data_IF_594087036091
#
_entry.id   IF_594087036091
#
_cell.length_a   1.000
_cell.length_b   1.000
_cell.length_c   1.000
_cell.angle_alpha   90.00
_cell.angle_beta   90.00
_cell.angle_gamma   90.00
#
_symmetry.space_group_name_H-M   'P 1'
#
loop_
_entity.id
_entity.type
_entity.pdbx_description
1 polymer ?
#
# COMPACT_ATOMS: atom_id res chain seq x y z
N UNK A 1 -15.34 -9.53 -14.66
CA UNK A 1 -16.66 -9.27 -14.04
C UNK A 1 -16.26 -8.76 -12.15
N UNK A 2 -16.83 -7.64 -12.16
CA UNK A 2 -16.81 -7.06 -10.59
C UNK A 2 -18.59 -7.78 -10.37
N UNK A 3 -18.36 -8.83 -9.68
CA UNK A 3 -19.93 -8.92 -8.56
C UNK A 3 -20.03 -7.92 -8.30
N UNK A 4 -21.38 -7.05 -8.44
CA UNK A 4 -21.74 -5.88 -7.75
C UNK A 4 -21.84 -6.22 -6.52
N UNK A 5 -21.80 -4.34 -6.09
CA UNK A 5 -22.22 -4.99 -4.16
C UNK A 5 -23.93 -5.11 -4.33
N UNK A 6 -24.19 -5.51 -5.37
CA UNK A 6 -25.43 -5.78 -4.72
C UNK A 6 -25.71 -7.31 -4.06
N UNK A 7 -24.99 -8.11 -4.44
CA UNK A 7 -24.90 -9.89 -3.50
C UNK A 7 -24.93 -9.43 -2.36
N UNK A 8 -23.64 -8.18 -1.53
CA UNK A 8 -23.40 -8.20 -0.56
C UNK A 8 -24.15 -7.46 0.02
N UNK A 9 -24.94 -7.42 -0.46
CA UNK A 9 -26.59 -6.70 0.17
C UNK A 9 -28.00 -7.35 0.69
N UNK A 10 -27.49 -8.83 -0.43
CA UNK A 10 -28.69 -10.02 0.16
C UNK A 10 -28.40 -10.30 1.11
N UNK A 11 -27.15 -10.50 1.63
CA UNK A 11 -27.21 -11.28 2.80
C UNK A 11 -26.89 -9.97 4.20
N UNK A 12 -27.64 -9.60 4.74
CA UNK A 12 -28.11 -8.69 6.17
C UNK A 12 -28.66 -9.69 6.92
N UNK A 13 -27.42 -11.07 7.10
CA UNK A 13 -27.26 -11.88 8.19
C UNK A 13 -27.31 -11.35 9.17
N UNK A 14 -28.20 -11.68 10.16
CA UNK A 14 -28.31 -11.84 11.64
C UNK A 14 -26.39 -12.55 12.36
N UNK A 15 -25.76 -13.27 11.70
CA UNK A 15 -24.43 -13.50 11.59
C UNK A 15 -23.43 -12.93 11.99
N UNK A 16 -23.53 -11.67 11.45
CA UNK A 16 -22.68 -10.24 11.55
C UNK A 16 -22.37 -9.62 12.74
N UNK A 17 -24.05 -9.85 13.64
CA UNK A 17 -24.68 -9.13 14.62
C UNK A 17 -22.67 -8.84 15.73
N UNK A 18 -22.42 -9.88 15.97
CA UNK A 18 -20.72 -9.80 16.66
C UNK A 18 -19.72 -9.73 16.20
N UNK A 19 -19.63 -9.80 14.36
CA UNK A 19 -18.59 -9.25 13.74
C UNK A 19 -18.11 -7.74 13.70
N UNK A 20 -16.96 -7.51 13.36
CA UNK A 20 -16.32 -6.47 13.28
C UNK A 20 -15.70 -6.60 11.66
N UNK A 21 -16.32 -5.34 10.90
CA UNK A 21 -16.81 -5.54 9.50
C UNK A 21 -15.03 -4.27 8.88
N UNK A 22 -13.91 -5.67 8.36
CA UNK A 22 -12.72 -5.06 7.74
C UNK A 22 -12.91 -4.68 6.38
N UNK A 23 -12.98 -3.66 5.72
CA UNK A 23 -13.47 -3.24 4.62
C UNK A 23 -12.25 -2.31 3.76
N UNK A 24 -11.74 -3.22 2.91
CA UNK A 24 -10.38 -3.18 2.11
C UNK A 24 -10.67 -2.25 0.21
N UNK A 25 -11.95 -1.61 0.27
CA UNK A 25 -12.86 -1.14 -0.72
C UNK A 25 -12.31 0.27 -0.69
N UNK A 26 -11.66 0.86 -1.71
CA UNK A 26 -11.30 2.37 -2.19
C UNK A 26 -12.73 3.15 -2.24
N UNK A 27 -12.66 4.39 -2.14
CA UNK A 27 -13.38 5.02 -1.99
C UNK A 27 -15.12 4.87 -0.78
N UNK A 28 -14.74 4.12 -0.35
CA UNK A 28 -16.18 3.70 0.62
C UNK A 28 -15.70 3.95 2.18
N UNK A 29 -16.61 5.26 2.54
CA UNK A 29 -16.65 5.68 3.85
C UNK A 29 -17.67 4.75 4.69
N UNK A 30 -16.77 5.18 6.56
CA UNK A 30 -17.95 4.63 7.40
C UNK A 30 -18.84 4.58 7.11
N UNK A 31 -19.16 5.99 7.02
CA UNK A 31 -21.13 6.08 6.65
C UNK A 31 -21.96 5.98 5.62
N UNK A 32 -20.89 5.48 4.76
CA UNK A 32 -21.89 3.97 3.30
C UNK A 32 -21.92 2.83 3.69
N UNK A 33 -20.75 2.11 4.26
CA UNK A 33 -20.53 0.71 5.16
C UNK A 33 -21.68 0.85 6.24
N UNK A 34 -21.95 1.80 6.99
CA UNK A 34 -22.58 1.21 8.34
C UNK A 34 -24.09 1.39 7.22
N UNK A 35 -24.89 1.79 6.34
CA UNK A 35 -25.60 1.79 5.53
C UNK A 35 -26.13 0.42 5.24
N UNK A 36 -25.26 -0.41 5.09
CA UNK A 36 -25.03 -2.30 4.73
C UNK A 36 -25.26 -3.03 6.04
N UNK A 37 -24.24 -2.18 6.91
CA UNK A 37 -23.52 -3.28 8.01
C UNK A 37 -24.13 -2.68 9.75
N UNK A 38 -25.65 -2.42 9.69
CA UNK A 38 -26.22 -2.09 10.66
C UNK A 38 -26.19 -2.02 11.97
N UNK A 39 -26.07 -3.44 12.02
CA UNK A 39 -26.20 -4.61 12.95
C UNK A 39 -24.62 -5.20 14.06
N UNK A 40 -23.67 -4.58 13.22
CA UNK A 40 -22.11 -4.89 13.91
C UNK A 40 -21.69 -4.84 15.07
N UNK A 41 -20.47 -5.20 15.12
CA UNK A 41 -19.71 -4.52 16.57
C UNK A 41 -19.15 -3.21 16.04
N UNK A 42 -18.71 -3.21 14.82
CA UNK A 42 -17.74 -1.72 14.11
C UNK A 42 -17.78 -2.04 12.53
N UNK A 43 -16.74 -1.00 12.54
CA UNK A 43 -16.31 -0.92 11.28
C UNK A 43 -15.19 -0.71 10.96
N UNK A 44 -14.19 -1.31 10.80
CA UNK A 44 -12.51 -0.52 10.10
C UNK A 44 -12.56 -1.00 8.44
N UNK A 45 -12.06 0.41 8.29
CA UNK A 45 -11.63 1.05 6.78
C UNK A 45 -10.32 0.22 7.16
N UNK A 46 -9.56 -0.30 6.22
CA UNK A 46 -8.44 -0.42 5.82
C UNK A 46 -7.85 -0.28 4.50
N UNK A 47 -6.96 0.25 3.97
CA UNK A 47 -6.35 0.41 2.61
C UNK A 47 -5.00 -0.42 2.62
N UNK A 48 -4.71 -0.92 1.54
CA UNK A 48 -3.36 -1.74 1.35
C UNK A 48 -2.59 -1.65 0.09
N UNK A 49 -1.83 -2.31 0.18
CA UNK A 49 -0.97 -2.06 -1.79
C UNK A 49 -0.57 -3.71 -2.06
N UNK A 50 -0.23 -3.75 -3.30
CA UNK A 50 -0.50 -5.43 -3.74
C UNK A 50 0.96 -6.02 -3.27
N UNK A 51 2.01 -5.65 -2.72
CA UNK A 51 3.16 -6.08 -2.09
C UNK A 51 2.82 -7.53 -0.90
N UNK A 52 1.68 -6.83 -0.10
CA UNK A 52 0.89 -7.72 0.77
C UNK A 52 0.96 -9.08 -0.01
N UNK A 53 1.27 -9.75 -1.03
CA UNK A 53 1.40 -11.03 -1.34
C UNK A 53 2.45 -11.37 -1.16
N UNK A 54 3.43 -10.79 -0.96
CA UNK A 54 4.86 -11.20 -0.13
C UNK A 54 5.74 -10.49 0.98
N UNK A 55 4.40 -10.11 1.69
CA UNK A 55 4.29 -9.98 2.95
C UNK A 55 5.18 -8.59 3.48
N UNK A 56 5.33 -7.70 2.46
CA UNK A 56 6.09 -6.47 1.89
C UNK A 56 5.20 -5.25 1.72
N UNK A 57 4.22 -5.20 2.27
CA UNK A 57 3.36 -4.37 1.89
C UNK A 57 2.97 -3.18 2.97
N UNK A 58 2.02 -2.32 2.44
CA UNK A 58 2.18 -0.84 3.77
C UNK A 58 0.65 -0.67 3.62
N UNK A 59 0.17 -0.66 5.45
CA UNK A 59 -1.83 -0.77 5.19
C UNK A 59 -1.76 0.23 6.04
N UNK A 60 -2.50 1.32 5.91
CA UNK A 60 -3.31 1.87 6.65
C UNK A 60 -4.80 1.63 7.06
N UNK A 61 -4.64 2.19 8.36
CA UNK A 61 -6.13 1.26 9.06
C UNK A 61 -7.38 2.85 9.73
N UNK A 62 -8.28 2.43 9.63
CA UNK A 62 -9.20 3.55 10.34
C UNK A 62 -10.04 2.44 11.08
N UNK A 63 -10.51 2.59 12.16
CA UNK A 63 -11.28 2.24 13.10
C UNK A 63 -12.28 3.21 13.77
N UNK A 64 -13.57 2.55 13.39
CA UNK A 64 -14.91 3.52 13.94
C UNK A 64 -14.72 3.84 15.03
N UNK A 65 -15.50 4.67 15.98
CA UNK A 65 -15.27 5.10 17.31
C UNK A 65 -15.90 3.85 17.89
N UNK A 66 -16.80 3.18 18.00
CA UNK A 66 -17.06 2.29 18.53
C UNK A 66 -16.52 1.64 19.03
N UNK A 67 -15.39 0.95 18.35
CA UNK A 67 -14.14 -0.25 18.35
C UNK A 67 -13.76 -0.30 19.73
N UNK A 68 -13.70 -0.79 20.35
CA UNK A 68 -12.80 -0.63 21.62
C UNK A 68 -11.48 -1.08 21.68
N UNK A 69 -10.26 -0.51 22.29
CA UNK A 69 -9.03 -1.19 22.34
C UNK A 69 -8.59 -2.51 22.08
N UNK A 70 -9.32 -3.51 22.99
CA UNK A 70 -8.77 -4.57 23.12
C UNK A 70 -9.24 -5.13 21.50
N UNK A 71 -10.67 -4.72 21.07
CA UNK A 71 -11.19 -5.00 19.57
C UNK A 71 -9.98 -4.83 18.55
N UNK A 72 -9.18 -3.73 18.43
CA UNK A 72 -8.09 -3.16 17.44
C UNK A 72 -6.91 -4.05 17.38
N UNK A 73 -6.64 -4.59 18.75
CA UNK A 73 -5.63 -5.16 18.36
C UNK A 73 -5.19 -6.32 17.78
N UNK A 74 -6.34 -7.49 17.98
CA UNK A 74 -6.35 -8.77 16.84
C UNK A 74 -6.09 -8.48 15.15
N UNK A 75 -6.95 -6.85 15.05
CA UNK A 75 -6.52 -6.56 13.64
C UNK A 75 -5.33 -6.07 13.07
N UNK A 76 -5.06 -5.38 14.10
CA UNK A 76 -3.50 -4.71 14.03
C UNK A 76 -2.88 -5.68 13.59
N UNK A 77 -3.08 -6.43 14.70
CA UNK A 77 -2.17 -8.04 14.77
C UNK A 77 -1.89 -9.01 13.16
N UNK A 78 -3.22 -9.32 13.00
CA UNK A 78 -3.69 -9.66 11.73
C UNK A 78 -2.66 -9.07 10.27
N UNK A 79 -3.19 -7.81 10.64
CA UNK A 79 -2.29 -6.55 9.37
C UNK A 79 -1.21 -6.55 8.74
N UNK A 80 -0.53 -6.49 10.63
CA UNK A 80 0.96 -7.04 10.14
C UNK A 80 1.60 -8.21 9.92
N UNK A 81 0.98 -9.13 10.43
CA UNK A 81 2.06 -10.27 9.05
C UNK A 81 1.99 -9.88 7.33
N UNK A 82 1.36 -8.48 6.97
CA UNK A 82 1.24 -8.86 5.71
C UNK A 82 2.21 -7.67 5.49
N UNK A 83 2.78 -6.96 6.35
CA UNK A 83 4.25 -5.97 6.08
C UNK A 83 3.93 -4.69 7.13
N UNK A 84 3.80 -3.67 6.93
CA UNK A 84 4.02 -2.48 7.63
C UNK A 84 1.93 -1.94 8.26
N UNK A 85 2.22 -1.50 9.06
CA UNK A 85 0.60 -0.97 9.40
C UNK A 85 0.81 0.09 10.40
N UNK A 86 -0.34 1.25 10.02
CA UNK A 86 -0.23 2.40 10.56
C UNK A 86 -1.65 2.68 10.91
N UNK A 87 -1.91 2.95 11.93
CA UNK A 87 -3.27 3.39 12.36
C UNK A 87 -3.68 5.15 12.09
N UNK A 88 -4.27 5.28 11.76
CA UNK A 88 -5.08 6.96 11.41
C UNK A 88 -6.25 7.23 12.54
N UNK A 89 -6.30 8.44 13.14
CA UNK A 89 -7.33 8.88 13.42
C UNK A 89 -7.94 10.00 12.50
N UNK A 90 -8.04 10.01 11.27
CA UNK A 90 -8.31 10.39 10.15
C UNK A 90 -8.63 9.63 9.39
N UNK A 91 -10.32 9.63 9.13
CA UNK A 91 -10.53 8.74 7.98
C UNK A 91 -10.16 9.08 6.42
N UNK A 92 -10.17 10.59 6.48
CA UNK A 92 -9.91 11.35 4.73
C UNK A 92 -8.71 10.49 4.82
N UNK A 93 -7.60 10.34 5.37
CA UNK A 93 -6.24 9.93 4.86
C UNK A 93 -5.83 8.65 4.57
N UNK A 94 -6.96 7.71 4.24
CA UNK A 94 -7.08 6.48 3.83
C UNK A 94 -7.15 6.71 1.78
N UNK A 95 -8.32 7.97 1.83
CA UNK A 95 -8.25 8.07 0.48
C UNK A 95 -6.58 8.57 -0.24
N UNK A 96 -6.08 9.60 0.44
CA UNK A 96 -4.69 10.15 0.38
C UNK A 96 -3.57 9.43 0.31
N UNK A 97 -3.36 8.25 1.29
CA UNK A 97 -3.32 6.52 1.37
C UNK A 97 -3.25 5.97 0.53
N UNK A 98 -4.48 5.82 -0.28
CA UNK A 98 -4.57 5.13 -1.59
C UNK A 98 -4.04 5.79 -2.71
N UNK A 99 -3.90 6.85 -3.02
CA UNK A 99 -3.60 7.81 -4.02
C UNK A 99 -1.65 7.63 -3.99
N UNK A 100 -0.74 7.48 -3.21
CA UNK A 100 0.09 7.30 -3.00
C UNK A 100 1.38 6.60 -2.40
N UNK A 101 0.29 5.03 -1.52
CA UNK A 101 0.75 4.44 -1.31
C UNK A 101 0.02 2.74 -2.36
N UNK A 102 -1.37 2.76 -1.78
CA UNK A 102 -1.84 2.24 -2.70
C UNK A 102 -1.84 1.41 -4.13
N UNK A 103 -1.37 3.12 -4.84
CA UNK A 103 -0.86 3.19 -6.19
C UNK A 103 0.28 3.11 -6.58
N UNK A 104 1.32 3.54 -5.10
CA UNK A 104 2.76 3.84 -5.29
C UNK A 104 3.33 2.17 -6.19
N UNK A 105 2.90 1.59 -6.10
CA UNK A 105 3.35 -0.03 -6.93
C UNK A 105 3.60 -0.10 -8.49
N UNK A 106 2.41 1.01 -8.61
CA UNK A 106 2.30 0.81 -10.56
C UNK A 106 3.29 2.36 -10.74
N UNK A 107 3.55 3.07 -9.85
CA UNK A 107 4.67 4.11 -10.09
C UNK A 107 5.50 3.32 -10.31
N UNK A 108 6.45 2.11 -9.42
CA UNK A 108 7.64 1.60 -9.25
C UNK A 108 7.73 1.10 -10.99
N UNK A 109 6.65 -0.09 -11.08
CA UNK A 109 6.67 -0.82 -12.21
C UNK A 109 6.69 -0.26 -13.33
N UNK A 110 6.33 1.26 -13.54
CA UNK A 110 6.14 2.51 -14.28
C UNK A 110 7.92 2.44 -15.11
N UNK A 111 8.21 3.14 -13.79
CA UNK A 111 9.64 3.22 -13.65
C UNK A 111 10.61 2.28 -14.12
N UNK A 112 10.64 1.16 -13.79
CA UNK A 112 11.58 0.03 -14.07
C UNK A 112 11.25 -0.50 -15.24
N UNK A 113 9.90 -0.35 -15.85
CA UNK A 113 9.77 -0.94 -17.18
C UNK A 113 10.31 -0.02 -18.25
N UNK A 114 10.28 1.28 -18.16
CA UNK A 114 11.31 2.59 -18.57
C UNK A 114 12.64 2.17 -18.48
N UNK A 115 13.20 1.67 -17.65
CA UNK A 115 14.47 1.57 -17.46
C UNK A 115 15.18 0.06 -18.32
N UNK A 116 14.56 -0.86 -18.35
CA UNK A 116 14.37 -1.84 -19.16
C UNK A 116 14.60 -2.18 -20.54
N UNK A 117 13.13 -0.92 -20.63
CA UNK A 117 12.91 -0.58 -22.32
C UNK A 117 14.45 -0.10 -22.50
N UNK A 118 15.12 1.33 -22.09
CA UNK A 118 16.61 1.88 -22.62
C UNK A 118 17.61 0.78 -22.28
N UNK A 119 17.79 0.07 -21.37
CA UNK A 119 18.60 -0.92 -21.06
C UNK A 119 18.75 -1.92 -22.72
N UNK A 120 17.38 -2.85 -22.48
CA UNK A 120 17.09 -3.08 -23.91
C UNK A 120 17.63 -2.79 -25.56
N UNK A 121 17.32 -1.14 -25.60
CA UNK A 121 17.70 -0.36 -27.00
C UNK A 121 18.81 0.02 -26.70
N UNK A 122 20.21 0.43 -25.05
CA UNK A 122 21.54 0.23 -25.79
C UNK A 122 22.42 -1.18 -25.93
N UNK A 123 21.38 -2.27 -26.00
CA UNK A 123 22.17 -3.35 -26.12
C UNK A 123 22.65 -4.65 -24.95
N UNK A 124 21.98 -4.48 -23.87
CA UNK A 124 22.05 -5.31 -22.67
C UNK A 124 21.93 -6.43 -23.05
N UNK A 125 22.26 -7.35 -22.26
CA UNK A 125 21.58 -8.92 -22.35
C UNK A 125 21.06 -8.82 -21.27
N UNK A 126 20.08 -9.76 -20.96
CA UNK A 126 19.09 -9.90 -19.40
C UNK A 126 19.11 -8.44 -18.34
N UNK A 127 18.45 -7.29 -19.43
CA UNK A 127 18.41 -6.33 -18.78
C UNK A 127 16.79 -6.34 -17.62
N UNK A 128 16.20 -6.88 -17.43
CA UNK A 128 15.35 -6.74 -16.12
C UNK A 128 16.26 -7.25 -15.30
N UNK A 129 17.12 -8.13 -15.03
CA UNK A 129 17.63 -8.45 -13.98
C UNK A 129 18.50 -7.30 -12.89
N UNK A 130 19.11 -6.82 -14.29
CA UNK A 130 20.33 -5.73 -13.79
C UNK A 130 19.46 -4.86 -13.14
N UNK A 131 18.30 -4.14 -13.79
CA UNK A 131 17.23 -3.36 -13.38
C UNK A 131 16.47 -3.53 -11.77
N UNK A 132 16.42 -4.70 -12.42
CA UNK A 132 15.81 -5.26 -10.74
C UNK A 132 16.31 -5.09 -9.50
N UNK A 133 17.85 -5.87 -9.64
CA UNK A 133 18.97 -5.81 -8.93
C UNK A 133 19.19 -4.31 -8.42
N UNK A 134 19.37 -3.55 -8.93
CA UNK A 134 19.73 -1.95 -9.02
C UNK A 134 18.75 -1.27 -8.14
N UNK A 135 17.27 -2.04 -8.79
CA UNK A 135 16.38 -1.22 -7.55
C UNK A 135 16.13 -1.46 -5.98
N UNK A 136 16.55 -3.05 -6.22
CA UNK A 136 16.73 -4.11 -4.64
C UNK A 136 17.75 -3.63 -4.11
N UNK A 137 19.17 -3.32 -4.79
CA UNK A 137 20.16 -2.50 -4.11
C UNK A 137 20.24 -0.84 -3.20
N UNK A 138 19.24 -0.45 -4.39
CA UNK A 138 18.65 0.88 -4.12
C UNK A 138 18.35 0.80 -2.52
N UNK A 139 17.09 0.32 -2.29
CA UNK A 139 16.25 0.31 -1.84
C UNK A 139 16.93 -0.74 -0.01
N UNK A 140 17.59 -1.49 -0.14
CA UNK A 140 18.67 -2.10 0.81
C UNK A 140 19.07 -0.95 0.86
N UNK A 141 20.47 -0.93 0.28
CA UNK A 141 20.85 0.56 1.00
C UNK A 141 20.39 1.52 1.76
N UNK A 142 19.30 2.20 1.37
CA UNK A 142 17.98 3.56 1.91
C UNK A 142 18.26 2.20 3.78
N UNK A 143 17.75 1.09 3.85
CA UNK A 143 17.01 0.87 4.48
C UNK A 143 18.26 0.37 5.54
N UNK A 144 19.24 -0.50 5.20
CA UNK A 144 20.54 -0.31 5.92
C UNK A 144 21.00 1.15 6.57
N UNK A 145 20.91 1.79 6.29
CA UNK A 145 21.75 3.26 6.31
C UNK A 145 20.53 4.29 7.39
N UNK A 146 21.15 5.12 7.90
CA UNK A 146 20.74 6.35 8.41
C UNK A 146 20.39 7.64 7.50
N UNK A 147 20.98 7.22 5.95
CA UNK A 147 20.84 8.43 5.45
C UNK A 147 19.56 8.49 4.53
N UNK A 148 18.90 9.96 4.06
CA UNK A 148 17.79 10.03 3.40
C UNK A 148 18.54 9.90 2.22
N UNK A 149 16.97 9.46 1.09
CA UNK A 149 17.03 9.21 -0.40
C UNK A 149 18.28 10.97 -0.90
N UNK A 150 18.03 11.91 -0.65
CA UNK A 150 18.81 13.38 -1.03
C UNK A 150 19.92 13.04 -0.93
N UNK A 151 20.42 12.42 0.13
CA UNK A 151 22.41 12.05 0.90
C UNK A 151 22.75 11.48 -0.27
N UNK A 152 22.14 10.64 -0.74
CA UNK A 152 22.52 8.92 -1.71
C UNK A 152 22.41 9.51 -2.82
N UNK A 153 21.73 10.38 -3.42
CA UNK A 153 20.96 10.72 -4.44
C UNK A 153 22.46 11.81 -4.93
N UNK A 154 22.95 12.40 -4.07
CA UNK A 154 23.98 13.54 -4.60
C UNK A 154 25.51 12.89 -4.31
N UNK A 155 25.62 11.60 -3.26
CA UNK A 155 26.46 10.84 -3.77
C UNK A 155 26.85 10.53 -5.42
N UNK A 156 26.08 9.73 -5.43
CA UNK A 156 25.81 9.35 -6.72
C UNK A 156 25.95 10.51 -8.18
N UNK A 157 25.81 11.71 -8.33
CA UNK A 157 25.41 12.76 -8.83
C UNK A 157 27.00 13.46 -8.75
N UNK A 158 27.87 13.15 -9.69
CA UNK A 158 28.96 14.15 -9.88
C UNK A 158 28.49 15.35 -11.01
N UNK A 159 29.40 16.48 -10.51
CA UNK A 159 29.42 17.46 -11.38
C UNK A 159 30.02 17.34 -13.34
N UNK A 160 29.32 17.65 -13.44
CA UNK A 160 29.16 17.43 -15.77
C UNK A 160 29.15 15.42 -15.28
N UNK A 161 28.98 14.80 -14.90
CA UNK A 161 28.24 13.73 -14.43
C UNK A 161 27.29 13.59 -15.46
N UNK A 162 26.99 11.94 -16.21
CA UNK A 162 25.28 11.34 -16.80
C UNK A 162 24.64 11.38 -15.52
N UNK A 163 24.57 11.17 -14.21
CA UNK A 163 23.70 11.35 -13.58
C UNK A 163 23.25 12.36 -13.19
N UNK A 164 24.13 14.07 -13.42
CA UNK A 164 23.34 14.87 -13.27
C UNK A 164 22.96 15.42 -14.41
N UNK A 165 23.42 15.21 -15.75
CA UNK A 165 22.60 15.37 -16.81
C UNK A 165 21.18 14.65 -16.95
N UNK A 166 21.26 14.03 -16.15
CA UNK A 166 19.78 12.96 -16.66
C UNK A 166 18.85 12.87 -15.52
N UNK A 167 19.30 14.08 -14.54
CA UNK A 167 17.75 14.65 -13.32
C UNK A 167 17.52 15.86 -13.75
#
# INVERSE_FOLDING_TARGET
LSRGLGDVYKRQDNRLVNSIIVSVVAGKKIKDLNKVFKKTLGIVRAMTNTPVSVNMGTTIVYFERKIKTKQKKPIFDFMSLLGQVSETKKEDLIDDFTAIFGSGPAYIYLFINSLIEIANKSGFKNSDSMVLQTFLGSILLLLSGQKKPSDLQKKVTSKGGTTEAAL
#
